data_IF_716503435495
#
_entry.id   IF_716503435495
#
_cell.length_a   1.000
_cell.length_b   1.000
_cell.length_c   1.000
_cell.angle_alpha   90.00
_cell.angle_beta   90.00
_cell.angle_gamma   90.00
#
_symmetry.space_group_name_H-M   'P 1'
#
loop_
_entity.id
_entity.type
_entity.pdbx_description
1 polymer ?
#
# COMPACT_ATOMS: atom_id res chain seq x y z
N UNK A 1 15.60 -5.92 -8.71
CA UNK A 1 16.98 -4.85 -7.95
C UNK A 1 15.62 -4.28 -6.92
N UNK A 2 16.49 -4.09 -6.02
CA UNK A 2 15.75 -3.96 -4.78
C UNK A 2 16.04 -2.35 -4.73
N UNK A 3 15.02 -1.24 -4.09
CA UNK A 3 15.18 -0.45 -4.27
C UNK A 3 16.39 0.62 -3.03
N UNK A 4 17.05 1.51 -3.60
CA UNK A 4 18.22 2.04 -2.65
C UNK A 4 17.66 2.42 -1.54
N UNK A 5 16.35 2.74 -1.01
CA UNK A 5 15.98 3.24 0.63
C UNK A 5 16.06 2.11 1.14
N UNK A 6 15.66 0.27 1.01
CA UNK A 6 15.30 -0.38 1.96
C UNK A 6 16.89 -1.13 2.72
N UNK A 7 17.82 -0.85 1.63
CA UNK A 7 19.15 -1.06 1.95
C UNK A 7 19.63 -0.55 3.92
N UNK A 8 19.20 1.02 3.54
CA UNK A 8 19.77 2.08 4.38
C UNK A 8 19.50 1.52 5.85
N UNK A 9 17.72 1.53 5.61
CA UNK A 9 17.10 0.59 6.49
C UNK A 9 17.55 -0.43 7.32
N UNK A 10 17.49 -0.96 6.61
CA UNK A 10 17.99 -3.03 7.18
C UNK A 10 19.04 -2.57 7.51
N UNK A 11 20.15 -1.82 7.25
CA UNK A 11 21.47 -1.65 8.26
C UNK A 11 21.23 -1.05 9.44
N UNK A 12 20.75 -0.05 9.36
CA UNK A 12 20.66 0.95 10.41
C UNK A 12 19.80 0.00 11.62
N UNK A 13 18.85 -1.26 11.30
CA UNK A 13 18.08 -2.01 11.64
C UNK A 13 18.76 -2.96 12.66
N UNK A 14 20.17 -3.62 11.79
CA UNK A 14 20.40 -4.47 12.34
C UNK A 14 22.05 -3.80 12.71
N UNK A 15 22.45 -2.67 13.03
CA UNK A 15 23.62 -1.82 13.51
C UNK A 15 23.26 -1.56 14.90
N UNK A 16 21.66 -1.03 14.84
CA UNK A 16 21.20 -0.98 16.69
C UNK A 16 21.03 -1.90 17.17
N UNK A 17 20.69 -3.27 16.18
CA UNK A 17 20.48 -4.34 17.00
C UNK A 17 21.92 -4.71 18.18
N UNK A 18 22.94 -4.80 16.88
CA UNK A 18 24.26 -5.32 17.31
C UNK A 18 24.63 -4.25 18.38
N UNK A 19 24.28 -2.80 18.51
CA UNK A 19 24.85 -2.16 19.62
C UNK A 19 23.91 -1.79 20.36
N UNK A 20 22.84 -1.69 20.86
CA UNK A 20 21.61 -1.58 21.88
C UNK A 20 21.90 -0.81 23.15
N UNK A 21 23.61 -1.50 23.46
CA UNK A 21 24.02 -0.84 25.06
C UNK A 21 24.84 0.55 24.63
N UNK A 22 25.16 1.36 23.14
CA UNK A 22 25.72 2.41 23.13
C UNK A 22 24.39 3.68 22.72
N UNK A 23 23.29 3.34 22.28
CA UNK A 23 21.81 3.90 22.21
C UNK A 23 22.18 4.72 21.21
N UNK A 24 20.89 5.04 21.16
CA UNK A 24 20.90 6.08 19.40
C UNK A 24 21.40 6.54 18.77
N UNK A 25 22.26 7.38 19.75
CA UNK A 25 23.32 8.82 19.66
C UNK A 25 24.50 8.05 18.41
N UNK A 26 24.93 6.78 19.16
CA UNK A 26 26.14 6.43 18.65
C UNK A 26 26.02 5.53 16.61
N UNK A 27 24.46 5.26 16.84
CA UNK A 27 23.92 4.75 15.62
C UNK A 27 23.93 5.92 14.54
N UNK A 28 23.01 7.07 15.14
CA UNK A 28 22.99 8.32 14.41
C UNK A 28 24.62 8.74 14.11
N UNK A 29 24.90 9.00 14.57
CA UNK A 29 26.60 9.13 14.16
C UNK A 29 27.11 8.51 13.29
N UNK A 30 27.36 7.16 13.18
CA UNK A 30 27.84 6.34 12.31
C UNK A 30 27.30 6.60 11.03
N UNK A 31 25.96 6.72 10.81
CA UNK A 31 24.93 6.78 9.61
C UNK A 31 25.45 8.30 9.03
N UNK A 32 25.52 8.84 9.88
CA UNK A 32 25.66 10.61 9.69
C UNK A 32 27.29 10.86 8.80
N UNK A 33 28.14 9.72 9.35
CA UNK A 33 29.45 10.02 9.18
C UNK A 33 29.18 9.39 7.69
N UNK A 34 28.40 8.32 7.28
CA UNK A 34 27.89 7.78 5.53
C UNK A 34 27.55 8.60 4.55
N UNK A 35 26.92 9.89 5.20
CA UNK A 35 25.96 10.89 4.49
C UNK A 35 24.80 11.01 4.75
N UNK A 36 23.99 10.12 5.68
CA UNK A 36 22.57 9.58 5.99
C UNK A 36 22.22 10.79 6.46
N UNK A 37 20.83 11.70 6.39
CA UNK A 37 20.56 12.56 6.63
C UNK A 37 20.04 12.11 8.61
N UNK A 38 20.14 13.05 9.44
CA UNK A 38 19.85 12.75 11.04
C UNK A 38 18.29 12.17 10.78
N UNK A 39 17.42 13.28 10.54
CA UNK A 39 15.86 12.81 10.33
C UNK A 39 15.57 11.56 10.14
N UNK A 40 16.33 11.26 9.23
CA UNK A 40 15.75 10.10 8.19
C UNK A 40 16.15 8.37 8.87
N UNK A 41 17.45 8.92 10.11
CA UNK A 41 18.04 7.77 11.19
C UNK A 41 17.17 7.65 12.20
N UNK A 42 16.87 8.56 12.60
CA UNK A 42 16.29 8.75 13.89
C UNK A 42 14.13 8.53 13.36
N UNK A 43 13.68 8.45 12.07
CA UNK A 43 12.69 7.92 11.76
C UNK A 43 12.66 6.56 11.84
N UNK A 44 14.11 5.97 11.41
CA UNK A 44 14.19 4.68 11.33
C UNK A 44 14.16 4.05 12.69
N UNK A 45 15.00 4.82 13.39
CA UNK A 45 15.17 3.85 14.64
C UNK A 45 13.60 3.72 15.57
N UNK A 46 13.19 5.07 15.27
CA UNK A 46 11.82 5.49 16.01
C UNK A 46 10.72 3.99 15.88
N UNK A 47 10.74 3.63 14.52
CA UNK A 47 9.94 2.70 13.72
C UNK A 47 10.47 0.97 14.47
N UNK A 48 11.54 1.33 14.57
CA UNK A 48 12.23 -0.24 15.13
C UNK A 48 12.26 -0.14 15.98
N UNK A 49 11.63 0.94 17.28
CA UNK A 49 10.87 1.02 18.60
C UNK A 49 9.61 0.35 18.67
N UNK A 50 8.94 1.11 17.66
CA UNK A 50 7.38 0.84 17.06
C UNK A 50 7.04 -0.57 16.73
N UNK A 51 8.45 -1.70 16.70
CA UNK A 51 8.57 -2.79 16.31
C UNK A 51 7.71 -2.98 14.69
N UNK A 52 7.87 -2.29 13.87
CA UNK A 52 7.41 -1.84 12.36
C UNK A 52 8.68 -2.70 11.79
N UNK A 53 8.38 -3.37 10.77
CA UNK A 53 9.31 -3.81 9.59
C UNK A 53 10.04 -2.63 8.84
N UNK A 54 10.99 -2.71 8.45
CA UNK A 54 12.06 -2.31 7.63
C UNK A 54 11.86 -1.84 6.45
N UNK A 55 10.84 -2.63 5.79
CA UNK A 55 10.19 -3.03 4.57
C UNK A 55 8.70 -1.92 4.70
N UNK A 56 9.24 -1.60 3.50
CA UNK A 56 7.79 -0.04 2.93
C UNK A 56 6.59 -0.81 2.92
N UNK A 57 5.89 -0.48 3.96
CA UNK A 57 4.53 -0.72 3.79
C UNK A 57 4.01 -0.19 2.66
N UNK A 58 2.82 -1.36 1.80
CA UNK A 58 2.07 -0.43 0.41
C UNK A 58 1.58 0.47 1.10
N UNK A 59 1.26 1.91 0.24
CA UNK A 59 0.69 3.09 0.79
C UNK A 59 -1.13 2.73 0.50
N UNK A 60 -1.35 3.61 1.82
CA UNK A 60 -3.22 2.96 1.49
C UNK A 60 -3.10 3.79 0.97
N UNK A 61 -3.22 3.31 -0.27
CA UNK A 61 -4.39 3.51 -1.76
C UNK A 61 -6.04 3.13 -1.03
N UNK A 62 -7.05 3.87 -0.98
CA UNK A 62 -7.85 3.57 -1.38
C UNK A 62 -8.19 2.85 -2.16
N UNK A 63 -8.74 1.41 -2.18
CA UNK A 63 -8.83 0.24 -3.42
C UNK A 63 -10.32 1.18 -3.39
N UNK A 64 -11.12 2.03 -4.53
CA UNK A 64 -11.41 2.27 -4.95
C UNK A 64 -12.55 1.35 -5.63
N UNK A 65 -13.04 0.35 -4.61
CA UNK A 65 -14.23 -0.51 -5.31
C UNK A 65 -15.66 0.04 -5.40
N UNK A 66 -15.83 0.83 -6.44
CA UNK A 66 -16.97 1.35 -7.38
C UNK A 66 -18.07 0.63 -7.06
N UNK A 67 -17.78 -1.03 -7.41
CA UNK A 67 -18.54 -1.99 -7.21
C UNK A 67 -18.02 -3.16 -6.00
N UNK A 68 -19.22 -2.82 -5.03
CA UNK A 68 -19.04 -3.83 -3.94
C UNK A 68 -19.70 -4.92 -4.25
N UNK A 69 -18.87 -6.17 -4.04
CA UNK A 69 -20.07 -8.00 -4.16
C UNK A 69 -21.23 -7.85 -4.00
N UNK A 70 -22.20 -7.48 -3.55
CA UNK A 70 -23.03 -7.08 -3.19
C UNK A 70 -24.08 -6.38 -4.78
N UNK A 71 -23.30 -5.39 -4.69
CA UNK A 71 -22.89 -5.15 -6.36
C UNK A 71 -23.58 -5.29 -7.53
N UNK A 72 -22.43 -6.56 -7.32
CA UNK A 72 -21.97 -7.43 -8.70
C UNK A 72 -23.62 -8.58 -8.91
N UNK A 73 -23.60 -9.21 -7.32
CA UNK A 73 -24.34 -9.82 -7.91
C UNK A 73 -25.79 -9.47 -8.23
N UNK A 74 -25.95 -7.97 -7.62
CA UNK A 74 -27.33 -7.51 -8.47
C UNK A 74 -27.64 -6.85 -9.68
N UNK A 75 -26.15 -6.61 -10.01
CA UNK A 75 -26.26 -6.54 -11.16
C UNK A 75 -26.43 -7.73 -12.00
N UNK A 76 -25.88 -8.71 -11.47
CA UNK A 76 -25.86 -9.85 -12.44
C UNK A 76 -27.70 -10.76 -12.43
N UNK A 77 -28.23 -9.91 -11.68
CA UNK A 77 -29.38 -10.79 -10.95
C UNK A 77 -30.64 -10.13 -12.04
N UNK A 78 -29.73 -8.49 -12.51
CA UNK A 78 -30.13 -7.32 -13.14
C UNK A 78 -30.46 -7.94 -14.62
N UNK A 79 -29.24 -8.65 -15.03
CA UNK A 79 -29.32 -9.00 -17.00
C UNK A 79 -29.80 -10.51 -16.59
N UNK A 80 -29.82 -11.62 -15.71
CA UNK A 80 -30.06 -12.70 -15.85
C UNK A 80 -31.67 -13.08 -16.07
N UNK A 81 -32.07 -13.64 -17.32
CA UNK A 81 -33.31 -14.07 -17.76
C UNK A 81 -34.45 -12.60 -18.36
N UNK A 82 -33.45 -11.36 -18.57
CA UNK A 82 -33.87 -9.99 -18.94
C UNK A 82 -33.20 -9.47 -20.20
N UNK A 83 -34.01 -10.22 -21.58
CA UNK A 83 -33.85 -9.88 -22.97
C UNK A 83 -33.57 -8.45 -23.10
N UNK A 84 -34.15 -7.31 -22.54
CA UNK A 84 -34.26 -6.68 -22.56
C UNK A 84 -33.21 -5.49 -21.88
N UNK A 85 -32.54 -5.80 -20.72
CA UNK A 85 -31.58 -5.09 -20.26
C UNK A 85 -30.45 -4.81 -20.94
N UNK A 86 -29.92 -3.75 -21.56
CA UNK A 86 -28.65 -3.53 -22.32
C UNK A 86 -27.49 -3.36 -21.12
N UNK A 87 -26.40 -3.35 -21.61
CA UNK A 87 -25.32 -2.53 -20.81
C UNK A 87 -25.24 -0.99 -20.49
N UNK A 88 -26.04 -0.37 -21.85
CA UNK A 88 -26.18 1.22 -20.90
C UNK A 88 -26.93 1.83 -20.16
N UNK A 89 -28.03 1.01 -20.37
CA UNK A 89 -29.18 1.14 -19.09
C UNK A 89 -28.66 0.67 -17.85
N UNK A 90 -27.86 -0.02 -17.72
CA UNK A 90 -27.05 -0.76 -16.31
C UNK A 90 -25.85 0.30 -16.20
N UNK A 91 -25.29 0.75 -16.72
CA UNK A 91 -24.40 1.84 -16.36
C UNK A 91 -24.89 3.07 -16.06
N UNK A 92 -25.89 3.29 -16.88
CA UNK A 92 -26.96 4.89 -15.76
C UNK A 92 -27.16 4.35 -14.18
N UNK A 93 -28.11 3.21 -14.03
CA UNK A 93 -27.83 2.51 -13.07
C UNK A 93 -27.20 2.62 -11.85
N UNK A 94 -26.19 2.18 -12.22
CA UNK A 94 -24.95 1.58 -11.33
C UNK A 94 -23.77 3.25 -11.13
N UNK A 95 -24.15 4.37 -11.93
CA UNK A 95 -23.69 5.55 -12.13
C UNK A 95 -21.64 4.93 -12.59
N UNK A 96 -21.55 4.18 -13.50
CA UNK A 96 -20.37 4.05 -13.96
C UNK A 96 -20.20 3.46 -15.56
N UNK A 97 -19.50 4.06 -15.90
CA UNK A 97 -19.40 3.73 -17.95
C UNK A 97 -19.69 2.17 -18.20
N UNK A 98 -20.08 2.33 -19.41
CA UNK A 98 -20.54 1.02 -19.83
C UNK A 98 -19.33 0.03 -20.24
N UNK A 99 -18.01 0.15 -20.69
CA UNK A 99 -16.91 -0.48 -20.58
C UNK A 99 -17.00 -1.46 -19.04
N UNK A 100 -17.11 -0.70 -17.79
CA UNK A 100 -16.89 -1.27 -16.72
C UNK A 100 -17.78 -2.31 -17.14
N UNK A 101 -19.03 -1.82 -16.87
CA UNK A 101 -19.88 -3.07 -17.09
C UNK A 101 -19.56 -4.41 -17.89
N UNK A 102 -19.08 -4.13 -19.24
CA UNK A 102 -18.47 -5.08 -19.90
C UNK A 102 -17.58 -5.76 -19.18
N UNK A 103 -16.67 -5.17 -18.47
CA UNK A 103 -15.38 -5.96 -17.76
C UNK A 103 -16.07 -6.77 -16.69
N UNK A 104 -17.45 -6.63 -16.20
CA UNK A 104 -17.77 -7.42 -15.16
C UNK A 104 -19.01 -8.57 -15.41
N UNK A 105 -19.34 -8.59 -16.70
CA UNK A 105 -20.14 -9.62 -17.47
C UNK A 105 -19.99 -10.34 -17.95
N UNK A 106 -18.41 -10.55 -18.36
CA UNK A 106 -17.64 -11.32 -18.73
C UNK A 106 -17.44 -12.90 -17.96
#
# INVERSE_FOLDING_TARGET
MAPKEDDLKSRVYKFYSDHQESGKQFTAKHFMDEGASKSTIYDILKRYEDNLPAERQPGSARIAKIFTPKKVEQLKKDFDHKDGFSQRPAAKKYGCSQQMISHMHM
#
